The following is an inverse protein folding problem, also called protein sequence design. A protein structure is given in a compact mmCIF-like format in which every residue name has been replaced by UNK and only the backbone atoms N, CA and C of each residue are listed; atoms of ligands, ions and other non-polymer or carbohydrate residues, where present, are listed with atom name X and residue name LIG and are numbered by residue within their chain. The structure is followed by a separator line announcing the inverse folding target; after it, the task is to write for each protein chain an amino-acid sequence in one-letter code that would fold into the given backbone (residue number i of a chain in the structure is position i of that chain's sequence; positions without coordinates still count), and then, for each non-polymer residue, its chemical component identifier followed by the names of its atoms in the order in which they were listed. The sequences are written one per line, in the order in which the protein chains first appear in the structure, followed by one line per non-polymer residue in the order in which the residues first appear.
data_IF_516379475764
#
_entry.id   IF_516379475764
#
_cell.length_a   1.000
_cell.length_b   1.000
_cell.length_c   1.000
_cell.angle_alpha   90.00
_cell.angle_beta   90.00
_cell.angle_gamma   90.00
#
_symmetry.space_group_name_H-M   'P 1'
#
loop_
_entity.id
_entity.type
_entity.pdbx_description
1 polymer ?
#
# COMPACT_ATOMS: atom_id res chain seq x y z
N UNK A 1 12.59 27.61 -6.05
CA UNK A 1 12.42 27.26 -4.88
C UNK A 1 12.16 25.43 -5.13
N UNK A 2 13.75 24.94 -5.23
CA UNK A 2 13.95 23.33 -5.98
C UNK A 2 13.59 22.94 -4.89
N UNK A 3 13.92 22.89 -3.40
CA UNK A 3 13.66 21.60 -2.18
C UNK A 3 12.51 21.64 -1.81
N UNK A 4 11.48 21.15 -2.84
CA UNK A 4 10.03 20.79 -1.93
C UNK A 4 9.76 19.78 -2.52
N UNK A 5 8.95 18.74 -1.88
CA UNK A 5 8.09 17.66 -2.18
C UNK A 5 6.95 18.63 -3.09
N UNK A 6 6.52 17.73 -4.14
CA UNK A 6 5.62 17.81 -5.07
C UNK A 6 4.74 17.04 -4.86
N UNK A 7 3.45 16.40 -4.38
CA UNK A 7 2.59 15.45 -4.81
C UNK A 7 2.17 15.96 -6.31
N UNK A 8 2.29 14.84 -7.26
CA UNK A 8 2.12 14.87 -8.64
C UNK A 8 0.79 13.22 -8.58
N UNK A 9 -0.03 13.53 -9.76
CA UNK A 9 -0.82 12.34 -9.69
C UNK A 9 -1.81 12.24 -9.14
N UNK A 10 -2.88 12.50 -9.54
CA UNK A 10 -4.04 12.46 -8.27
C UNK A 10 -5.56 11.80 -8.80
N UNK A 11 -5.62 11.37 -10.01
CA UNK A 11 -6.68 10.70 -10.54
C UNK A 11 -6.88 9.20 -10.12
N UNK A 12 -6.17 8.72 -8.95
CA UNK A 12 -6.66 8.08 -7.64
C UNK A 12 -7.03 8.28 -7.06
N UNK A 13 -6.96 9.43 -6.49
CA UNK A 13 -7.47 10.07 -5.08
C UNK A 13 -9.13 9.71 -5.21
N UNK A 14 -9.35 9.31 -4.17
CA UNK A 14 -10.76 8.92 -3.36
C UNK A 14 -10.71 9.45 -1.59
N UNK A 15 -12.26 9.45 -1.30
CA UNK A 15 -12.32 9.25 0.01
C UNK A 15 -12.03 7.45 0.89
N UNK A 16 -10.85 7.95 2.23
CA UNK A 16 -10.37 6.69 2.22
C UNK A 16 -9.69 7.02 3.84
N UNK A 17 -9.22 6.11 4.56
CA UNK A 17 -8.80 6.70 5.89
C UNK A 17 -7.31 7.03 6.05
N UNK A 18 -6.86 7.70 6.50
CA UNK A 18 -5.79 8.59 6.22
C UNK A 18 -4.38 7.60 6.20
N UNK A 19 -4.68 6.49 6.82
CA UNK A 19 -3.40 5.74 6.57
C UNK A 19 -3.19 5.02 5.15
N UNK A 20 -3.78 5.02 4.52
CA UNK A 20 -4.30 5.25 2.65
C UNK A 20 -3.27 5.71 2.14
N UNK A 21 -2.67 6.93 2.44
CA UNK A 21 -2.15 8.15 2.34
C UNK A 21 -0.07 7.51 2.51
N UNK A 22 -0.37 6.91 3.62
CA UNK A 22 0.58 6.58 4.34
C UNK A 22 1.25 5.47 4.11
N UNK A 23 0.76 4.10 4.55
CA UNK A 23 1.38 3.05 4.29
C UNK A 23 2.46 2.80 3.45
N UNK A 24 2.33 3.34 2.49
CA UNK A 24 3.09 2.66 0.75
C UNK A 24 5.00 3.36 1.27
N UNK A 25 4.84 4.32 2.44
CA UNK A 25 6.23 4.81 2.74
C UNK A 25 6.97 3.69 3.25
N UNK A 26 6.27 2.79 3.56
CA UNK A 26 6.97 1.30 5.10
C UNK A 26 7.27 0.47 3.97
N UNK A 27 8.68 0.66 4.37
CA UNK A 27 9.61 -1.16 3.84
C UNK A 27 10.41 -1.57 4.92
N UNK A 28 10.89 -2.87 4.33
CA UNK A 28 11.76 -3.55 4.99
C UNK A 28 11.29 -4.26 6.30
N UNK A 29 11.76 -4.84 6.97
CA UNK A 29 11.59 -5.59 8.20
C UNK A 29 10.77 -5.06 9.51
N UNK A 30 10.14 -5.66 10.34
CA UNK A 30 9.23 -4.77 11.30
C UNK A 30 9.71 -3.72 11.87
N UNK A 31 10.72 -3.65 12.91
CA UNK A 31 11.50 -2.89 13.25
C UNK A 31 11.92 -1.36 12.39
N UNK A 32 11.85 -1.97 11.51
CA UNK A 32 12.21 -0.44 10.11
C UNK A 32 10.82 0.26 9.82
N UNK A 33 9.85 -0.69 9.66
CA UNK A 33 8.56 -0.12 9.24
C UNK A 33 7.69 0.80 10.43
N UNK A 34 8.15 0.18 11.51
CA UNK A 34 8.02 0.76 12.38
C UNK A 34 8.91 2.38 13.41
N UNK A 35 9.73 2.25 12.79
CA UNK A 35 10.99 3.50 13.07
C UNK A 35 10.07 4.66 11.88
N UNK A 36 9.97 3.90 10.42
CA UNK A 36 9.78 5.21 9.57
C UNK A 36 8.15 5.49 9.64
N UNK A 37 7.14 4.56 10.22
CA UNK A 37 5.97 5.13 10.64
C UNK A 37 6.11 6.27 11.74
N UNK A 38 7.03 5.82 12.84
CA UNK A 38 7.34 6.88 14.36
C UNK A 38 7.38 8.26 13.59
N UNK A 39 8.55 8.63 12.24
CA UNK A 39 8.92 9.61 11.89
C UNK A 39 8.30 10.62 10.95
N UNK A 40 7.40 9.37 10.21
CA UNK A 40 6.15 10.04 8.96
C UNK A 40 4.97 10.03 10.11
N UNK A 41 4.52 9.83 11.23
CA UNK A 41 3.46 10.68 12.19
C UNK A 41 3.83 11.26 12.97
N UNK A 42 4.93 11.46 13.30
CA UNK A 42 5.55 12.86 14.03
C UNK A 42 5.44 13.99 13.28
N UNK A 43 5.85 14.09 11.92
CA UNK A 43 5.74 14.82 10.84
C UNK A 43 4.65 15.12 10.87
N UNK A 44 3.24 14.26 10.27
CA UNK A 44 2.03 14.03 10.35
C UNK A 44 1.18 14.53 10.82
N UNK A 45 1.54 14.50 12.44
CA UNK A 45 0.35 14.92 13.63
C UNK A 45 0.61 16.29 14.10
N UNK A 46 1.61 16.91 13.64
CA UNK A 46 1.91 18.46 13.66
C UNK A 46 0.77 19.31 12.93
N UNK A 47 0.15 18.46 11.64
CA UNK A 47 -1.06 19.18 11.11
C UNK A 47 -2.26 18.71 11.60
N UNK A 48 -2.55 17.31 11.63
CA UNK A 48 -3.63 16.82 11.30
C UNK A 48 -3.98 15.56 12.27
N UNK A 49 -5.20 14.93 13.60
CA UNK A 49 -4.42 14.09 14.50
C UNK A 49 -4.70 12.83 13.41
N UNK A 50 -4.17 11.74 13.75
CA UNK A 50 -3.89 10.46 13.46
C UNK A 50 -4.64 9.43 14.15
N UNK A 51 -5.24 8.40 14.10
CA UNK A 51 -6.17 7.57 14.28
C UNK A 51 -5.84 6.10 14.56
N UNK A 52 -5.02 5.73 15.68
CA UNK A 52 -4.14 4.41 15.22
C UNK A 52 -4.86 3.83 15.24
N UNK A 53 -6.06 3.35 15.58
CA UNK A 53 -6.84 1.95 14.96
C UNK A 53 -6.70 1.86 13.72
N UNK A 54 -6.19 3.28 12.75
CA UNK A 54 -6.14 2.75 11.19
C UNK A 54 -4.94 1.80 10.87
N UNK A 55 -4.03 1.56 11.72
CA UNK A 55 -2.70 0.79 11.26
C UNK A 55 -3.45 -1.13 11.32
N UNK A 56 -4.63 -1.03 11.96
CA UNK A 56 -5.02 -2.79 11.71
C UNK A 56 -5.60 -2.90 10.28
N UNK A 57 -5.49 -1.47 9.49
CA UNK A 57 -5.78 -1.65 7.97
C UNK A 57 -5.00 -1.88 7.12
N UNK A 58 -3.58 -1.39 7.31
CA UNK A 58 -2.33 -1.28 6.18
C UNK A 58 -2.55 -2.88 5.34
N UNK A 59 -2.68 -4.24 6.21
CA UNK A 59 -2.07 -5.18 5.34
C UNK A 59 -3.76 -5.75 4.60
N UNK A 60 -4.96 -4.99 5.11
CA UNK A 60 -6.05 -5.54 4.24
C UNK A 60 -6.36 -4.55 3.17
N UNK A 61 -5.25 -2.99 3.17
CA UNK A 61 -5.71 -2.36 1.89
C UNK A 61 -4.51 -2.47 0.95
N UNK A 62 -2.99 -3.07 1.67
CA UNK A 62 -2.27 -4.04 1.08
C UNK A 62 -3.08 -5.06 0.02
N UNK A 63 -3.23 -5.78 0.57
CA UNK A 63 -4.24 -6.65 0.08
C UNK A 63 -5.52 -6.37 -1.10
N UNK A 64 -5.90 -5.26 -0.65
CA UNK A 64 -7.28 -4.82 -1.68
C UNK A 64 -6.30 -3.72 -2.70
N UNK A 65 -5.11 -3.38 -2.73
CA UNK A 65 -4.17 -2.79 -3.63
C UNK A 65 -3.50 -3.97 -4.92
N UNK A 66 -3.17 -5.18 -4.17
CA UNK A 66 -2.97 -6.27 -5.20
C UNK A 66 -3.86 -6.58 -6.08
N UNK A 67 -5.20 -6.96 -5.09
CA UNK A 67 -6.25 -7.36 -6.02
C UNK A 67 -6.70 -6.43 -7.51
N UNK A 68 -7.01 -5.25 -7.05
CA UNK A 68 -7.57 -4.01 -7.91
C UNK A 68 -6.40 -4.04 -8.64
N UNK A 69 -5.13 -4.32 -8.73
CA UNK A 69 -4.00 -4.25 -9.86
C UNK A 69 -4.17 -5.05 -11.05
N UNK A 70 -4.60 -6.21 -10.48
CA UNK A 70 -4.81 -7.28 -10.99
C UNK A 70 -5.98 -7.21 -11.87
N UNK A 71 -7.03 -6.53 -11.52
CA UNK A 71 -8.68 -6.24 -12.28
C UNK A 71 -7.96 -5.15 -12.56
N UNK A 72 -7.21 -4.11 -12.79
CA UNK A 72 -7.05 -2.79 -13.65
C UNK A 72 -6.01 -3.05 -14.97
N UNK A 73 -5.59 -4.32 -15.04
CA UNK A 73 -4.70 -4.96 -15.91
C UNK A 73 -5.81 -5.50 -16.89
N UNK A 74 -6.62 -6.48 -15.60
CA UNK A 74 -7.57 -7.36 -16.67
C UNK A 74 -8.46 -6.21 -17.45
N UNK A 75 -9.32 -5.63 -16.85
CA UNK A 75 -10.43 -4.59 -17.55
C UNK A 75 -9.57 -4.38 -18.75
N UNK A 76 -7.95 -4.04 -18.80
CA UNK A 76 -7.83 -2.96 -20.05
C UNK A 76 -7.04 -4.02 -20.90
N UNK A 77 -7.07 -5.21 -20.57
CA UNK A 77 -6.46 -6.70 -21.63
C UNK A 77 -6.62 -6.35 -23.28
N UNK A 78 -7.54 -5.60 -23.14
CA UNK A 78 -8.41 -5.95 -24.85
C UNK A 78 -7.28 -4.42 -25.67
N UNK A 79 -6.50 -3.30 -24.84
CA UNK A 79 -6.12 -2.68 -25.15
C UNK A 79 -4.30 -3.29 -25.63
N UNK A 80 -3.98 -2.31 -26.79
CA UNK A 80 -2.73 -3.16 -27.29
C UNK A 80 -1.67 -2.87 -26.71
N UNK A 81 -1.39 -1.58 -25.26
CA UNK A 81 -0.66 -1.92 -24.95
C UNK A 81 -0.58 -2.58 -23.39
N UNK A 82 -1.38 -3.17 -23.54
CA UNK A 82 -1.50 -3.73 -21.91
C UNK A 82 -0.28 -5.32 -22.34
N UNK A 83 -0.91 -5.79 -23.20
CA UNK A 83 -0.46 -6.96 -23.81
C UNK A 83 1.13 -7.02 -23.66
N UNK A 84 1.25 -6.17 -24.41
CA UNK A 84 2.88 -5.48 -24.44
C UNK A 84 3.84 -4.78 -23.02
N UNK A 85 3.10 -4.20 -22.28
CA UNK A 85 3.49 -3.66 -20.93
C UNK A 85 3.75 -4.85 -19.74
N UNK A 86 2.34 -6.03 -20.36
CA UNK A 86 2.39 -6.92 -18.67
C UNK A 86 2.26 -8.07 -19.40
N UNK A 87 3.32 -8.48 -20.48
CA UNK A 87 3.58 -10.23 -21.05
C UNK A 87 3.39 -11.08 -20.21
N UNK A 88 3.92 -10.99 -19.30
CA UNK A 88 3.83 -12.00 -17.95
C UNK A 88 2.45 -12.06 -17.50
N UNK A 89 1.34 -11.39 -17.70
CA UNK A 89 -0.16 -11.84 -17.24
C UNK A 89 -0.96 -12.51 -18.18
N UNK A 90 -1.62 -12.82 -17.02
CA UNK A 90 -2.55 -13.99 -17.90
C UNK A 90 -2.06 -15.47 -18.06
N UNK A 91 -0.63 -15.47 -17.38
CA UNK A 91 -0.07 -17.45 -17.50
C UNK A 91 -0.27 -17.51 -16.33
N UNK A 92 -0.36 -18.89 -16.52
CA UNK A 92 -0.31 -19.68 -15.05
C UNK A 92 0.53 -19.45 -14.50
N UNK A 93 1.57 -18.90 -14.54
CA UNK A 93 2.62 -18.50 -13.36
C UNK A 93 2.27 -17.66 -12.64
N UNK A 94 1.94 -16.76 -13.47
CA UNK A 94 1.29 -15.62 -13.03
C UNK A 94 0.38 -15.76 -11.99
N UNK A 95 -0.36 -16.45 -12.05
CA UNK A 95 -1.42 -16.46 -11.24
C UNK A 95 -1.85 -17.36 -10.36
N UNK A 96 -0.47 -18.48 -10.21
CA UNK A 96 0.06 -19.05 -9.19
C UNK A 96 0.54 -18.20 -7.89
N UNK A 97 1.28 -17.24 -8.88
CA UNK A 97 2.69 -16.59 -7.64
C UNK A 97 0.95 -15.55 -6.97
N UNK A 98 0.08 -14.51 -7.91
CA UNK A 98 -0.80 -14.09 -7.31
C UNK A 98 -1.50 -14.64 -5.98
N UNK A 99 -2.06 -15.73 -6.54
CA UNK A 99 -2.52 -16.95 -5.21
C UNK A 99 -1.71 -16.93 -4.11
N UNK A 100 -0.71 -17.07 -3.90
CA UNK A 100 0.61 -16.92 -3.31
C UNK A 100 1.23 -15.53 -1.95
N UNK A 101 0.46 -14.81 -3.18
CA UNK A 101 0.95 -13.48 -2.61
C UNK A 101 -0.29 -13.29 -1.67
N UNK A 102 -1.22 -13.88 -1.99
CA UNK A 102 -2.20 -13.47 -1.62
C UNK A 102 -3.03 -14.52 0.24
N UNK A 103 -2.23 -15.43 0.08
CA UNK A 103 -2.28 -16.27 1.23
C UNK A 103 -1.19 -15.61 1.85
N UNK A 104 -0.03 -15.06 1.64
CA UNK A 104 1.28 -14.06 2.45
C UNK A 104 0.26 -13.62 2.93
N UNK A 105 -0.23 -12.26 2.34
CA UNK A 105 -0.96 -11.37 2.43
C UNK A 105 -2.08 -11.74 3.73
N UNK A 106 -3.05 -12.83 3.54
CA UNK A 106 -3.73 -13.37 4.15
C UNK A 106 -2.97 -13.80 5.93
N UNK A 107 -1.81 -14.74 6.08
CA UNK A 107 -1.61 -14.92 6.99
C UNK A 107 -0.84 -13.36 8.07
N UNK A 108 -0.17 -12.75 6.85
CA UNK A 108 -0.35 -11.27 7.24
C UNK A 108 -1.17 -10.22 8.42
N UNK A 109 -2.43 -10.18 7.56
CA UNK A 109 -3.47 -10.01 8.32
C UNK A 109 -3.87 -10.35 9.58
N UNK A 110 -3.33 -11.66 10.26
CA UNK A 110 -3.49 -12.22 11.33
C UNK A 110 -2.22 -11.88 12.36
N UNK A 111 -1.27 -11.33 12.04
CA UNK A 111 -0.07 -10.32 12.84
C UNK A 111 -0.46 -9.29 13.48
N UNK A 112 -0.03 -8.73 14.38
CA UNK A 112 -0.60 -7.93 15.25
C UNK A 112 0.17 -6.58 14.64
N UNK A 113 -0.61 -5.27 14.25
CA UNK A 113 -0.20 -3.98 13.58
C UNK A 113 0.97 -3.41 14.44
N UNK A 114 1.74 -3.05 13.36
CA UNK A 114 2.60 -1.97 13.47
C UNK A 114 2.57 -1.23 14.63
N UNK A 115 3.53 -0.52 15.55
CA UNK A 115 3.21 -0.21 16.95
C UNK A 115 3.42 1.58 16.53
N UNK A 116 2.82 2.29 16.94
CA UNK A 116 3.54 3.70 17.03
C UNK A 116 3.47 4.32 18.18
N UNK A 117 4.40 4.61 18.69
CA UNK A 117 4.94 5.24 19.84
C UNK A 117 4.99 7.08 19.68
N UNK A 118 3.41 7.51 20.21
CA UNK A 118 3.53 8.72 20.50
C UNK A 118 4.30 9.35 21.31
N UNK A 119 5.12 10.02 20.79
CA UNK A 119 6.15 11.05 21.68
C UNK A 119 5.40 11.77 22.52
N UNK A 120 5.24 11.64 23.87
CA UNK A 120 4.36 12.43 24.81
C UNK A 120 5.26 14.10 24.70
#
# INVERSE_FOLDING_TARGET
TEDRPYMVDLDDSRMAPAVQDLWMFLSGEREERERTLNTLLEGYTVFTEFDPAELNLIEALRTLRLMHYFAWIARRWTDPAFPRAFPWFNTPRSWEQHILDLREQAALMDEPPLNWQAMR
#
